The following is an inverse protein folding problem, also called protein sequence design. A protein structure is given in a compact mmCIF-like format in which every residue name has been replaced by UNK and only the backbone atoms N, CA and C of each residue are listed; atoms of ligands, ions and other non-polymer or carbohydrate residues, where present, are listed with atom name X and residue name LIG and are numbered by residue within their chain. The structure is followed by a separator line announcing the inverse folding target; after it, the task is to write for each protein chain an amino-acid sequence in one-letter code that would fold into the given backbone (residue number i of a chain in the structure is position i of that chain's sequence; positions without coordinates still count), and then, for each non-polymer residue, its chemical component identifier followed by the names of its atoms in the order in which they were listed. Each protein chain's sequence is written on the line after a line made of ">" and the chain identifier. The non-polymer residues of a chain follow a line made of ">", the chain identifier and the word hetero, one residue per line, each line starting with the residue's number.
data_IF_176654867607
#
_entry.id   IF_176654867607
#
_cell.length_a   1.000
_cell.length_b   1.000
_cell.length_c   1.000
_cell.angle_alpha   90.00
_cell.angle_beta   90.00
_cell.angle_gamma   90.00
#
_symmetry.space_group_name_H-M   'P 1'
#
loop_
_entity.id
_entity.type
_entity.pdbx_description
1 polymer ?
#
# COMPACT_ATOMS: atom_id res chain seq x y z
N UNK A 1 -21.74 26.65 28.74
CA UNK A 1 -20.23 26.58 28.52
C UNK A 1 -19.93 25.11 27.88
N UNK A 2 -20.63 24.27 29.00
CA UNK A 2 -20.16 22.90 28.55
C UNK A 2 -20.79 22.19 27.56
N UNK A 3 -21.72 22.82 27.04
CA UNK A 3 -22.13 22.11 25.83
C UNK A 3 -21.99 22.63 24.59
N UNK A 4 -21.22 23.80 24.19
CA UNK A 4 -20.39 24.09 23.13
C UNK A 4 -18.98 23.69 22.89
N UNK A 5 -18.32 23.30 23.86
CA UNK A 5 -17.59 22.57 24.06
C UNK A 5 -17.53 21.45 23.77
N UNK A 6 -18.26 20.40 24.05
CA UNK A 6 -18.99 19.01 23.82
C UNK A 6 -18.73 19.32 22.10
N UNK A 7 -19.80 20.15 21.63
CA UNK A 7 -20.56 20.41 20.23
C UNK A 7 -19.32 20.65 19.10
N UNK A 8 -18.02 21.39 19.65
CA UNK A 8 -17.12 21.64 19.13
C UNK A 8 -16.01 20.43 19.09
N UNK A 9 -15.88 19.82 19.95
CA UNK A 9 -15.02 18.86 20.02
C UNK A 9 -15.53 17.49 19.39
N UNK A 10 -16.72 17.40 19.12
CA UNK A 10 -17.75 16.36 17.99
C UNK A 10 -17.59 17.11 16.46
N UNK A 11 -17.40 18.67 16.33
CA UNK A 11 -17.37 18.97 15.53
C UNK A 11 -15.71 18.11 14.72
N UNK A 12 -14.73 18.80 15.66
CA UNK A 12 -13.29 18.44 15.24
C UNK A 12 -12.69 16.76 15.04
N UNK A 13 -13.50 16.19 15.90
CA UNK A 13 -13.41 14.78 15.49
C UNK A 13 -13.99 13.93 14.00
N UNK A 14 -15.46 14.77 13.29
CA UNK A 14 -15.40 14.44 12.38
C UNK A 14 -14.89 15.14 11.39
N UNK A 15 -14.16 16.02 11.10
CA UNK A 15 -12.86 16.70 10.55
C UNK A 15 -11.76 16.15 9.85
N UNK A 16 -11.67 15.22 11.14
CA UNK A 16 -10.36 14.11 11.38
C UNK A 16 -10.46 12.61 10.52
N UNK A 17 -11.18 13.17 9.81
CA UNK A 17 -11.54 11.50 8.82
C UNK A 17 -10.86 12.20 7.45
N UNK A 18 -9.41 12.49 7.85
CA UNK A 18 -8.46 12.64 6.54
C UNK A 18 -8.26 10.82 5.93
N UNK A 19 -8.65 10.82 4.60
CA UNK A 19 -7.81 9.96 4.19
C UNK A 19 -6.71 9.46 4.39
N UNK A 20 -5.59 8.62 4.74
CA UNK A 20 -5.00 8.73 5.26
C UNK A 20 -3.60 8.45 4.03
N UNK A 21 -3.08 9.02 3.23
CA UNK A 21 -1.53 8.99 2.30
C UNK A 21 -1.19 7.75 2.35
N UNK A 22 -1.39 6.93 1.60
CA UNK A 22 -0.69 5.82 1.53
C UNK A 22 1.12 5.57 0.93
N UNK A 23 1.79 5.17 2.12
CA UNK A 23 2.85 4.83 1.61
C UNK A 23 3.36 3.21 1.29
N UNK A 24 4.13 3.26 0.11
CA UNK A 24 4.37 2.19 -0.65
C UNK A 24 5.58 1.87 -1.13
N UNK A 25 6.03 0.75 -0.92
CA UNK A 25 7.21 0.23 -1.83
C UNK A 25 7.38 0.55 -3.57
N UNK A 26 8.22 0.64 -4.45
CA UNK A 26 8.33 1.09 -5.68
C UNK A 26 9.72 0.69 -5.91
N UNK A 27 9.60 -0.58 -6.59
CA UNK A 27 10.96 -1.77 -7.20
C UNK A 27 10.44 -2.39 -8.52
N UNK A 28 11.50 -2.96 -9.84
CA UNK A 28 10.76 -3.89 -10.01
C UNK A 28 12.26 -4.92 -9.37
N UNK A 29 11.83 -6.37 -9.86
CA UNK A 29 12.97 -7.26 -10.06
C UNK A 29 13.42 -7.56 -11.15
N UNK A 30 13.31 -7.06 -12.08
CA UNK A 30 14.23 -6.97 -12.99
C UNK A 30 15.51 -6.12 -12.73
N UNK A 31 15.18 -4.68 -12.21
CA UNK A 31 16.56 -3.55 -11.72
C UNK A 31 17.24 -3.93 -10.63
N UNK A 32 16.28 -4.74 -9.80
CA UNK A 32 16.46 -4.70 -8.52
C UNK A 32 16.40 -6.36 -7.82
N UNK A 33 17.14 -7.03 -7.65
CA UNK A 33 17.00 -8.28 -7.09
C UNK A 33 16.08 -8.70 -5.85
N UNK A 34 16.35 -7.48 -4.93
CA UNK A 34 15.46 -7.25 -3.29
C UNK A 34 13.66 -6.99 -3.96
N UNK A 35 13.44 -6.94 -5.18
CA UNK A 35 12.45 -6.93 -5.46
C UNK A 35 11.46 -8.05 -5.65
N UNK A 36 12.25 -9.44 -5.66
CA UNK A 36 11.36 -10.50 -5.85
C UNK A 36 10.42 -10.68 -5.48
N UNK A 37 9.51 -12.16 -5.68
CA UNK A 37 8.87 -12.69 -4.63
C UNK A 37 9.78 -12.90 -3.19
N UNK A 38 10.85 -13.00 -3.01
CA UNK A 38 11.47 -13.31 -1.32
C UNK A 38 11.81 -11.72 -1.55
N UNK A 39 11.19 -11.08 -1.25
CA UNK A 39 10.98 -9.31 -1.08
C UNK A 39 12.25 -9.49 0.07
N UNK A 40 13.40 -8.70 0.06
CA UNK A 40 14.15 -7.87 1.01
C UNK A 40 14.16 -6.39 0.85
N UNK A 41 13.34 -6.07 2.04
CA UNK A 41 12.96 -3.91 2.20
C UNK A 41 14.32 -3.18 2.32
N UNK A 42 15.29 -3.91 2.64
CA UNK A 42 16.44 -3.56 2.82
C UNK A 42 16.49 -2.53 1.64
N UNK A 43 16.89 -1.11 1.91
CA UNK A 43 17.35 -0.61 0.80
C UNK A 43 16.47 -0.11 -0.46
N UNK A 44 15.01 -0.70 -0.72
CA UNK A 44 14.36 -0.39 -1.13
C UNK A 44 13.48 1.19 -0.69
N UNK A 45 13.13 1.66 -2.21
CA UNK A 45 12.59 2.63 -2.24
C UNK A 45 11.08 3.04 -1.57
N UNK A 46 10.90 4.04 -1.16
CA UNK A 46 9.27 3.86 -0.37
C UNK A 46 8.56 5.43 -1.59
N UNK A 47 7.52 4.94 -1.51
CA UNK A 47 7.08 6.95 -2.23
C UNK A 47 5.51 6.62 -1.59
N UNK A 48 5.49 8.41 -0.88
CA UNK A 48 3.85 8.73 -0.88
C UNK A 48 3.45 8.77 -1.59
N UNK A 49 1.95 7.74 -2.24
CA UNK A 49 1.22 8.00 -3.11
C UNK A 49 0.64 9.26 -3.28
N UNK A 50 -0.16 9.55 -2.17
CA UNK A 50 -0.24 11.28 -2.23
C UNK A 50 0.67 12.47 -3.02
N UNK A 51 1.58 11.99 -3.12
CA UNK A 51 2.81 13.20 -3.67
C UNK A 51 2.84 13.02 -4.97
N UNK A 52 2.27 11.98 -5.21
CA UNK A 52 2.69 11.73 -6.88
C UNK A 52 1.93 12.55 -7.51
N UNK A 53 2.42 12.78 -9.03
CA UNK A 53 0.98 13.23 -9.80
C UNK A 53 0.39 12.26 -10.42
N UNK A 54 -0.75 12.51 -10.62
CA UNK A 54 -1.54 11.64 -11.10
C UNK A 54 -1.27 11.80 -12.64
N UNK A 55 -1.39 10.39 -13.13
CA UNK A 55 -1.13 10.17 -15.12
C UNK A 55 -2.11 11.48 -15.17
N UNK A 56 -1.98 12.03 -16.54
CA UNK A 56 -2.48 12.75 -17.55
C UNK A 56 -3.62 12.27 -17.86
N UNK A 57 -3.84 10.90 -18.28
CA UNK A 57 -4.34 10.12 -19.12
C UNK A 57 -5.66 9.75 -17.54
N UNK A 58 -5.32 9.99 -16.39
CA UNK A 58 -6.29 9.92 -15.51
C UNK A 58 -7.05 11.00 -15.30
N UNK A 59 -6.39 12.69 -15.27
CA UNK A 59 -6.72 13.26 -14.31
C UNK A 59 -8.10 13.99 -14.85
N UNK A 60 -8.44 13.58 -16.53
CA UNK A 60 -10.30 14.24 -16.90
C UNK A 60 -11.38 13.06 -16.05
N UNK A 61 -10.43 11.96 -15.78
CA UNK A 61 -12.09 11.02 -15.00
C UNK A 61 -11.91 11.83 -13.42
N UNK A 62 -11.03 12.50 -13.14
CA UNK A 62 -10.84 12.22 -11.49
C UNK A 62 -11.19 13.92 -11.18
N UNK A 63 -12.28 14.65 -10.41
CA UNK A 63 -12.47 15.88 -10.58
C UNK A 63 -11.37 15.87 -9.31
N UNK A 64 -11.35 14.83 -8.22
CA UNK A 64 -10.52 15.55 -6.96
C UNK A 64 -9.52 13.71 -6.89
N UNK A 65 -8.07 14.07 -6.31
CA UNK A 65 -7.75 12.89 -6.02
C UNK A 65 -7.85 11.12 -5.48
N UNK A 66 -8.07 10.56 -6.90
CA UNK A 66 -8.36 9.06 -6.74
C UNK A 66 -8.20 8.33 -5.28
N UNK A 67 -8.74 7.56 -4.85
CA UNK A 67 -7.93 6.49 -3.63
C UNK A 67 -6.62 5.86 -4.20
N UNK A 68 -5.54 6.24 -3.60
CA UNK A 68 -4.52 5.64 -3.88
C UNK A 68 -4.56 3.66 -2.78
N UNK A 69 -4.15 3.02 -3.49
CA UNK A 69 -3.58 1.88 -2.76
C UNK A 69 -1.90 1.28 -2.87
N UNK A 70 -1.23 0.25 -2.31
CA UNK A 70 -0.11 -0.22 -2.82
C UNK A 70 -0.56 -1.22 -3.83
N UNK A 71 0.59 -1.48 -4.61
CA UNK A 71 -0.12 -2.73 -6.10
C UNK A 71 1.64 -3.25 -5.84
N UNK A 72 1.03 -4.71 -5.93
CA UNK A 72 2.01 -5.43 -6.42
C UNK A 72 1.45 -6.46 -7.97
N UNK A 73 2.29 -5.94 -8.28
CA UNK A 73 2.21 -6.86 -10.14
C UNK A 73 3.23 -8.17 -10.35
N UNK A 74 2.37 -9.09 -11.04
CA UNK A 74 3.25 -10.64 -11.15
C UNK A 74 3.34 -10.25 -12.75
N UNK A 75 4.66 -10.81 -13.24
CA UNK A 75 4.89 -11.20 -14.50
C UNK A 75 5.62 -12.74 -15.11
N UNK A 76 5.30 -13.02 -15.51
CA UNK A 76 6.20 -14.40 -16.25
C UNK A 76 6.90 -13.95 -17.37
N UNK A 77 8.19 -14.54 -17.21
CA UNK A 77 9.74 -14.43 -18.21
C UNK A 77 8.98 -15.19 -19.42
N UNK A 78 9.35 -14.73 -20.28
CA UNK A 78 8.97 -14.73 -22.18
C UNK A 78 10.25 -16.29 -22.08
N UNK A 79 10.92 -16.58 -21.73
CA UNK A 79 11.89 -17.91 -22.03
C UNK A 79 12.13 -18.97 -20.75
N UNK A 80 11.91 -18.54 -19.74
CA UNK A 80 12.39 -19.22 -18.17
C UNK A 80 11.57 -19.59 -17.00
N UNK A 81 10.02 -19.50 -17.32
CA UNK A 81 9.12 -19.12 -16.66
C UNK A 81 9.76 -18.71 -14.94
N UNK A 82 10.47 -17.24 -15.64
CA UNK A 82 11.03 -16.81 -14.36
C UNK A 82 9.66 -15.31 -13.85
N UNK A 83 9.69 -15.60 -12.55
CA UNK A 83 8.52 -14.50 -11.89
C UNK A 83 8.95 -13.15 -11.45
N UNK A 84 8.53 -12.61 -11.98
CA UNK A 84 8.84 -10.82 -12.25
C UNK A 84 8.11 -9.97 -11.27
N UNK A 85 8.63 -8.98 -10.33
CA UNK A 85 7.45 -8.59 -9.71
C UNK A 85 7.73 -6.90 -9.96
N UNK A 86 6.45 -6.01 -9.88
CA UNK A 86 6.37 -4.68 -9.95
C UNK A 86 5.92 -4.27 -8.62
N UNK A 87 6.33 -3.54 -7.85
CA UNK A 87 5.53 -2.63 -6.64
C UNK A 87 5.66 -1.28 -6.88
N UNK A 88 4.39 -0.64 -6.72
CA UNK A 88 4.36 0.53 -6.69
C UNK A 88 3.19 1.34 -6.04
N UNK A 89 2.72 2.18 -6.25
CA UNK A 89 1.42 3.42 -5.93
C UNK A 89 0.56 2.52 -7.15
N UNK A 90 -0.80 2.84 -6.67
CA UNK A 90 -2.02 2.66 -7.83
C UNK A 90 -2.81 3.33 -7.28
N UNK A 91 -3.44 4.10 -9.05
CA UNK A 91 -4.72 4.71 -8.32
C UNK A 91 -5.87 4.96 -9.16
N UNK A 92 -6.94 5.13 -9.07
CA UNK A 92 -8.40 5.27 -10.01
C UNK A 92 -9.19 4.25 -9.37
N UNK A 93 -9.27 2.76 -9.96
CA UNK A 93 -10.09 2.03 -10.24
C UNK A 93 -9.64 0.68 -9.77
N UNK A 94 -9.28 0.75 -8.39
CA UNK A 94 -8.03 -0.35 -7.76
C UNK A 94 -9.43 -1.85 -6.92
N UNK A 95 -10.39 -2.36 -7.86
CA UNK A 95 -11.19 -3.13 -8.02
C UNK A 95 -10.38 -4.45 -8.59
N UNK A 96 -9.90 -3.91 -10.10
CA UNK A 96 -9.47 -4.71 -11.11
C UNK A 96 -8.37 -4.46 -11.67
N UNK A 97 -7.22 -5.03 -12.03
CA UNK A 97 -6.23 -4.92 -12.11
C UNK A 97 -5.58 -4.60 -13.54
N UNK A 98 -4.84 -3.71 -13.40
CA UNK A 98 -4.51 -2.90 -15.27
C UNK A 98 -3.71 -4.11 -15.55
N UNK A 99 -3.85 -4.46 -16.32
CA UNK A 99 -3.39 -5.89 -17.40
C UNK A 99 -2.45 -5.30 -18.60
N UNK A 100 -2.85 -3.87 -19.02
CA UNK A 100 -1.75 -3.08 -20.20
C UNK A 100 -0.30 -3.47 -19.84
N UNK A 101 0.51 -3.61 -20.84
CA UNK A 101 2.03 -3.60 -20.79
C UNK A 101 2.30 -2.91 -19.41
N UNK A 102 3.47 -3.09 -18.95
CA UNK A 102 4.15 -2.12 -17.96
C UNK A 102 5.08 -1.34 -18.86
N UNK A 103 5.17 -0.17 -18.94
CA UNK A 103 6.10 0.62 -19.73
C UNK A 103 7.39 0.61 -18.76
N UNK A 104 7.80 -0.05 -17.85
CA UNK A 104 9.17 -0.45 -17.48
C UNK A 104 9.41 -2.41 -18.14
N UNK A 105 8.13 -2.50 -18.09
CA UNK A 105 8.77 -4.41 -18.32
C UNK A 105 8.00 -5.08 -19.64
N UNK A 106 7.43 -3.93 -21.20
CA UNK A 106 6.64 -4.39 -22.34
C UNK A 106 6.57 -5.76 -22.71
N UNK A 107 8.10 -6.26 -22.19
CA UNK A 107 8.20 -7.79 -23.08
C UNK A 107 7.79 -9.02 -22.24
N UNK A 108 7.35 -8.62 -21.07
CA UNK A 108 6.95 -10.07 -19.70
C UNK A 108 5.14 -9.73 -20.05
N UNK A 109 4.83 -11.06 -19.61
CA UNK A 109 3.11 -11.58 -19.47
C UNK A 109 2.78 -11.18 -18.29
N UNK A 110 1.46 -10.58 -18.02
CA UNK A 110 0.90 -10.23 -17.36
C UNK A 110 0.52 -11.22 -16.46
N UNK A 111 0.39 -11.56 -15.24
CA UNK A 111 0.17 -12.63 -14.27
C UNK A 111 -0.94 -12.48 -13.33
N UNK A 112 -0.89 -11.13 -12.93
CA UNK A 112 -1.92 -10.92 -12.02
C UNK A 112 -1.31 -9.71 -10.65
N UNK A 113 -2.57 -9.22 -10.10
CA UNK A 113 -2.06 -8.23 -9.01
C UNK A 113 -2.46 -8.46 -7.65
N UNK A 114 -2.11 -7.68 -6.82
CA UNK A 114 -2.61 -7.59 -5.26
C UNK A 114 -2.56 -5.88 -4.98
N UNK A 115 -3.67 -5.52 -4.60
CA UNK A 115 -3.68 -4.16 -3.72
C UNK A 115 -3.66 -4.20 -2.38
N UNK A 116 -3.27 -3.24 -1.80
CA UNK A 116 -3.51 -3.08 -0.51
C UNK A 116 -3.32 -1.73 0.15
N UNK A 117 -4.09 -1.39 1.13
CA UNK A 117 -4.24 -0.47 1.63
C UNK A 117 -3.49 0.22 3.13
N UNK A 118 -2.60 -0.24 3.47
CA UNK A 118 -1.60 0.49 4.92
C UNK A 118 -0.43 0.62 4.00
N UNK A 119 0.25 1.63 5.47
CA UNK A 119 1.90 2.05 4.56
C UNK A 119 2.79 0.09 4.72
N UNK A 120 3.23 0.39 3.38
CA UNK A 120 4.19 -0.44 3.23
C UNK A 120 4.06 -2.06 3.02
N UNK A 121 2.31 -2.23 2.79
CA UNK A 121 1.53 -3.29 2.99
C UNK A 121 1.80 -4.10 1.67
N UNK A 122 2.64 -3.85 0.91
CA UNK A 122 2.98 -4.37 -0.54
C UNK A 122 4.39 -5.45 -0.32
N UNK A 123 4.69 -5.34 0.98
CA UNK A 123 5.44 -6.58 1.52
C UNK A 123 5.34 -7.78 0.90
N UNK A 124 6.35 -8.60 0.60
CA UNK A 124 5.80 -10.25 0.24
C UNK A 124 4.85 -11.02 1.55
N UNK A 125 4.04 -11.51 1.32
CA UNK A 125 3.04 -11.99 2.10
C UNK A 125 4.27 -13.39 3.32
N UNK A 126 5.33 -13.93 2.63
CA UNK A 126 6.13 -14.70 3.25
C UNK A 126 6.73 -14.17 4.39
N UNK A 127 6.38 -12.95 4.58
CA UNK A 127 7.59 -12.23 5.57
C UNK A 127 6.91 -12.07 6.64
N UNK A 128 5.52 -11.99 6.77
CA UNK A 128 4.30 -11.89 7.94
C UNK A 128 3.87 -13.48 8.83
N UNK A 129 5.20 -13.90 8.75
CA UNK A 129 4.99 -14.86 10.60
C UNK A 129 5.44 -13.86 11.67
N UNK A 130 5.31 -12.79 11.78
CA UNK A 130 6.02 -11.92 13.09
C UNK A 130 5.18 -10.99 13.83
N UNK A 131 4.52 -11.96 14.67
CA UNK A 131 4.12 -11.40 16.22
C UNK A 131 3.08 -10.29 16.49
N UNK A 132 1.98 -10.36 16.69
CA UNK A 132 1.15 -9.39 17.38
C UNK A 132 0.55 -9.94 18.48
N UNK A 133 1.50 -10.13 19.93
CA UNK A 133 0.92 -10.50 20.99
C UNK A 133 0.78 -9.28 21.76
N UNK A 134 -0.01 -8.24 21.11
CA UNK A 134 -0.02 -6.89 21.56
C UNK A 134 -1.55 -6.88 22.57
N UNK A 135 -2.46 -8.28 22.71
CA UNK A 135 -3.42 -8.60 23.43
C UNK A 135 -2.89 -8.74 24.83
N UNK A 136 -2.08 -9.49 25.41
CA UNK A 136 -1.51 -9.92 26.71
C UNK A 136 -1.06 -9.01 27.41
N UNK A 137 -0.59 -7.82 27.17
CA UNK A 137 0.44 -6.15 27.68
C UNK A 137 -1.86 -5.90 28.18
N UNK A 138 -2.15 -5.29 27.61
CA UNK A 138 -3.35 -4.61 28.18
C UNK A 138 -3.70 -5.83 29.41
N UNK A 139 -4.03 -6.66 29.12
CA UNK A 139 -4.65 -7.90 30.49
C UNK A 139 -3.78 -8.00 31.54
N UNK A 140 -2.33 -8.11 31.42
CA UNK A 140 -1.27 -7.88 32.75
C UNK A 140 -1.18 -6.34 33.39
N UNK A 141 -1.46 -5.13 32.42
CA UNK A 141 -1.35 -4.12 33.71
C UNK A 141 -2.83 -4.07 33.86
N UNK A 142 -4.11 -4.75 33.39
CA UNK A 142 -4.84 -4.77 34.14
C UNK A 142 -5.16 -5.41 35.73
N UNK A 143 -4.91 -5.78 35.45
CA UNK A 143 -4.18 -7.45 36.67
C UNK A 143 -2.96 -6.83 37.65
N UNK A 144 -2.73 -5.97 37.28
CA UNK A 144 -1.71 -5.51 38.22
C UNK A 144 -1.61 -4.36 38.80
N UNK A 145 -2.73 -3.12 38.44
CA UNK A 145 -2.79 -1.73 38.37
C UNK A 145 -4.44 -1.17 38.73
N UNK A 146 -5.00 -2.53 38.38
CA UNK A 146 -6.51 -1.94 38.68
C UNK A 146 -7.14 -3.17 39.80
N UNK A 147 -6.28 -3.56 40.97
CA UNK A 147 -6.56 -4.05 41.84
C UNK A 147 -6.18 -3.60 43.32
#
# INVERSE_FOLDING_TARGET
>A
MMRWVLTLGLLLLLLSATALAVSCYECDSVNDSNCGDDFQPDDIATTDCDSMELPEELRPFYLQRPDTACLTKYYKGSTDESLFVRRSCAFGDLSVCDEQPDSVMPQLNFLGCVFCHKDLCNLSTRSTFASSSIMGVILVFRALFIN
#
